data_IF_324721918328
#
_entry.id   IF_324721918328
#
_cell.length_a   1.000
_cell.length_b   1.000
_cell.length_c   1.000
_cell.angle_alpha   90.00
_cell.angle_beta   90.00
_cell.angle_gamma   90.00
#
_symmetry.space_group_name_H-M   'P 1'
#
loop_
_entity.id
_entity.type
_entity.pdbx_description
1 polymer ?
#
# COMPACT_ATOMS: atom_id res chain seq x y z
N UNK A 1 15.06 19.24 11.67
CA UNK A 1 14.54 20.47 11.37
C UNK A 1 15.06 20.83 10.04
N UNK A 2 16.11 21.04 9.69
CA UNK A 2 16.54 21.38 8.50
C UNK A 2 16.65 20.37 7.36
N UNK A 3 16.87 18.82 8.03
CA UNK A 3 16.05 17.76 7.10
C UNK A 3 14.80 17.61 6.67
N UNK A 4 13.89 18.04 7.46
CA UNK A 4 12.30 17.96 7.38
C UNK A 4 11.63 19.10 6.56
N UNK A 5 13.04 19.92 6.91
CA UNK A 5 12.69 21.33 5.68
C UNK A 5 12.71 20.78 4.19
N UNK A 6 13.64 20.51 4.13
CA UNK A 6 14.31 19.75 2.52
C UNK A 6 13.44 18.67 2.50
N UNK A 7 12.77 17.67 3.12
CA UNK A 7 12.09 16.60 2.95
C UNK A 7 10.85 17.17 2.50
N UNK A 8 10.63 18.62 3.17
CA UNK A 8 9.18 19.02 2.68
C UNK A 8 9.20 19.84 1.59
N UNK A 9 10.01 20.74 1.15
CA UNK A 9 10.55 21.38 0.18
C UNK A 9 10.62 19.78 -1.01
N UNK A 10 11.10 19.41 -0.61
CA UNK A 10 11.52 18.26 -2.09
C UNK A 10 9.76 17.48 -2.53
N UNK A 11 9.27 17.16 -1.13
CA UNK A 11 7.32 16.68 -1.62
C UNK A 11 7.13 18.03 -2.10
N UNK A 12 6.61 19.13 -1.93
CA UNK A 12 6.10 20.04 -2.47
C UNK A 12 6.40 20.25 -4.06
N UNK A 13 7.70 20.78 -4.37
CA UNK A 13 8.11 20.42 -5.62
C UNK A 13 7.44 19.20 -6.50
N UNK A 14 7.01 18.10 -5.95
CA UNK A 14 7.33 17.03 -6.57
C UNK A 14 5.42 17.38 -6.56
N UNK A 15 5.28 17.81 -5.93
CA UNK A 15 3.17 18.31 -5.38
C UNK A 15 2.98 18.83 -6.59
N UNK A 16 4.09 20.04 -6.79
CA UNK A 16 3.45 20.91 -7.92
C UNK A 16 4.09 20.64 -9.28
N UNK A 17 4.69 19.87 -9.54
CA UNK A 17 5.14 19.56 -10.82
C UNK A 17 4.09 18.84 -11.17
N UNK A 18 3.77 17.47 -10.24
CA UNK A 18 2.64 16.18 -10.53
C UNK A 18 1.33 17.37 -10.59
N UNK A 19 0.63 18.32 -9.77
CA UNK A 19 -0.01 18.86 -10.28
C UNK A 19 -0.15 19.97 -11.74
N UNK A 20 0.95 19.86 -12.16
CA UNK A 20 1.37 20.92 -13.47
C UNK A 20 0.98 19.50 -14.82
N UNK A 21 2.28 18.54 -14.33
CA UNK A 21 1.34 17.55 -15.31
C UNK A 21 0.08 16.71 -15.57
N UNK A 22 -0.75 16.72 -14.72
CA UNK A 22 -1.78 16.43 -14.31
C UNK A 22 -3.16 17.97 -15.27
N UNK A 23 -3.11 18.85 -14.91
CA UNK A 23 -3.58 19.43 -15.50
C UNK A 23 -3.21 20.06 -17.32
N UNK A 24 -1.93 19.43 -17.13
CA UNK A 24 -1.50 19.35 -19.04
C UNK A 24 -2.26 18.19 -19.65
N UNK A 25 -1.99 16.65 -18.99
CA UNK A 25 -2.84 16.21 -19.16
C UNK A 25 -4.34 15.92 -19.95
N UNK A 26 -5.07 16.73 -19.04
CA UNK A 26 -6.43 16.73 -18.84
C UNK A 26 -6.61 18.05 -20.01
N UNK A 27 -5.92 19.15 -20.20
CA UNK A 27 -6.11 20.03 -21.06
C UNK A 27 -5.84 19.48 -22.62
N UNK A 28 -4.62 18.19 -22.74
CA UNK A 28 -4.31 17.53 -24.28
C UNK A 28 -5.91 16.94 -24.41
N UNK A 29 -6.56 16.42 -23.29
CA UNK A 29 -7.61 15.88 -23.98
C UNK A 29 -8.68 16.98 -24.03
N UNK A 30 -8.88 18.09 -24.03
CA UNK A 30 -9.96 19.39 -24.22
C UNK A 30 -10.81 19.15 -22.86
N UNK A 31 -10.50 18.42 -22.18
CA UNK A 31 -11.23 18.60 -21.08
C UNK A 31 -11.26 19.04 -19.54
N UNK A 32 -10.30 20.21 -19.52
CA UNK A 32 -10.11 20.98 -18.57
C UNK A 32 -10.87 22.33 -18.36
N UNK A 33 -11.70 21.97 -17.29
CA UNK A 33 -13.04 23.08 -17.41
C UNK A 33 -12.44 23.78 -16.10
N UNK A 34 -13.24 24.98 -15.80
CA UNK A 34 -12.69 25.61 -14.43
C UNK A 34 -13.16 25.04 -13.09
N UNK A 35 -13.90 24.36 -13.03
CA UNK A 35 -13.90 23.32 -12.05
C UNK A 35 -13.37 22.47 -11.43
N UNK A 36 -12.22 22.20 -13.00
CA UNK A 36 -11.61 21.08 -12.65
C UNK A 36 -10.22 21.44 -12.12
N UNK A 37 -9.80 23.20 -12.87
CA UNK A 37 -8.64 23.85 -12.64
C UNK A 37 -9.24 24.04 -11.01
N UNK A 38 -10.19 24.71 -10.41
CA UNK A 38 -10.29 24.94 -8.75
C UNK A 38 -10.42 23.87 -8.07
N UNK A 39 -10.54 22.53 -8.70
CA UNK A 39 -10.44 21.08 -7.45
C UNK A 39 -8.60 21.04 -7.54
N UNK A 40 -7.92 21.43 -8.67
CA UNK A 40 -6.84 20.86 -8.51
C UNK A 40 -5.95 21.76 -7.48
N UNK A 41 -6.33 23.29 -8.31
CA UNK A 41 -5.96 24.13 -7.51
C UNK A 41 -6.11 23.95 -5.27
N UNK A 42 -7.41 23.58 -5.16
CA UNK A 42 -7.40 23.37 -3.78
C UNK A 42 -7.24 21.83 -3.33
N UNK A 43 -6.48 21.00 -3.96
CA UNK A 43 -5.75 19.87 -3.68
C UNK A 43 -5.00 19.89 -2.54
N UNK A 44 -4.63 19.38 -1.66
CA UNK A 44 -3.11 19.31 -0.89
C UNK A 44 -2.47 18.52 -0.76
N UNK A 45 -2.66 17.14 -1.36
CA UNK A 45 -1.94 16.25 -0.82
C UNK A 45 -2.01 15.33 -2.52
N UNK A 46 -1.24 14.34 -3.26
CA UNK A 46 -1.07 13.55 -4.20
C UNK A 46 -2.26 12.53 -4.30
N UNK A 47 -2.64 12.61 -3.33
CA UNK A 47 -4.05 11.34 -3.46
C UNK A 47 -4.95 12.42 -3.82
N UNK A 48 -5.28 13.15 -3.45
CA UNK A 48 -5.99 14.18 -4.20
C UNK A 48 -6.13 14.70 -5.73
N UNK A 49 -4.82 15.10 -6.08
CA UNK A 49 -4.74 15.20 -7.44
C UNK A 49 -4.69 13.87 -8.06
N UNK A 50 -4.30 12.71 -7.88
CA UNK A 50 -5.05 11.27 -8.95
C UNK A 50 -5.83 10.65 -8.57
N UNK A 51 -6.99 11.35 -7.57
CA UNK A 51 -8.20 11.14 -7.64
C UNK A 51 -9.05 11.99 -8.44
N UNK A 52 -8.40 13.42 -8.62
CA UNK A 52 -9.19 14.27 -9.53
C UNK A 52 -8.98 14.13 -11.33
N UNK A 53 -7.54 13.34 -11.26
CA UNK A 53 -6.96 13.03 -12.58
C UNK A 53 -7.57 11.65 -13.12
N UNK A 54 -8.15 10.67 -11.90
CA UNK A 54 -8.39 9.54 -12.10
C UNK A 54 -9.69 9.03 -13.44
N UNK A 55 -10.67 10.09 -13.59
CA UNK A 55 -11.72 9.75 -14.89
C UNK A 55 -10.79 10.77 -16.45
N UNK A 56 -9.89 10.57 -16.12
CA UNK A 56 -8.78 11.38 -17.32
C UNK A 56 -7.73 10.36 -17.51
N UNK A 57 -7.32 9.54 -16.41
CA UNK A 57 -6.52 8.66 -16.86
C UNK A 57 -7.07 7.33 -17.98
N UNK A 58 -5.49 7.07 -18.70
CA UNK A 58 -5.67 6.15 -19.97
C UNK A 58 -6.07 4.81 -18.95
N UNK A 59 -6.61 4.40 -19.46
CA UNK A 59 -7.12 2.80 -18.63
C UNK A 59 -7.28 1.68 -19.62
N UNK A 60 -6.63 0.50 -19.20
CA UNK A 60 -6.78 -0.46 -19.71
C UNK A 60 -8.09 -1.01 -20.19
N UNK A 61 -8.09 -1.47 -21.24
CA UNK A 61 -9.72 -1.65 -21.94
C UNK A 61 -10.38 -2.22 -20.42
N UNK A 62 -11.12 -2.33 -20.11
CA UNK A 62 -12.12 -2.67 -18.90
C UNK A 62 -13.64 -3.25 -19.74
N UNK A 63 -14.21 -3.76 -18.63
CA UNK A 63 -15.80 -4.63 -19.56
C UNK A 63 -16.58 -2.69 -19.42
N UNK A 64 -16.41 -1.77 -18.68
CA UNK A 64 -17.01 -0.28 -18.90
C UNK A 64 -16.61 -0.07 -20.17
N UNK A 65 -15.69 -0.26 -20.71
CA UNK A 65 -14.62 0.76 -22.23
C UNK A 65 -15.58 -0.25 -23.03
N UNK A 66 -15.80 -1.96 -22.99
CA UNK A 66 -16.61 -2.61 -23.85
C UNK A 66 -17.48 -2.44 -24.19
N UNK A 67 -18.18 -1.89 -22.90
CA UNK A 67 -19.98 -1.47 -23.09
C UNK A 67 -19.85 -0.25 -23.77
N UNK A 68 -19.08 0.96 -23.20
CA UNK A 68 -18.85 2.15 -23.90
C UNK A 68 -18.70 2.41 -25.30
N UNK A 69 -17.81 1.41 -26.00
CA UNK A 69 -17.67 1.12 -27.42
C UNK A 69 -18.94 0.44 -27.99
N UNK A 70 -19.60 -0.59 -27.40
CA UNK A 70 -20.68 -1.06 -27.60
C UNK A 70 -21.96 -0.24 -28.25
N UNK A 71 -22.02 1.06 -27.29
CA UNK A 71 -23.11 2.10 -27.25
C UNK A 71 -24.06 1.65 -26.36
N UNK A 72 -23.65 1.75 -25.17
CA UNK A 72 -24.35 1.63 -24.22
C UNK A 72 -23.97 2.70 -23.05
N UNK A 73 -23.13 4.00 -23.40
CA UNK A 73 -23.18 4.91 -22.17
C UNK A 73 -24.32 5.46 -22.30
N UNK A 74 -25.77 5.57 -23.01
CA UNK A 74 -26.96 6.42 -22.94
C UNK A 74 -27.84 5.58 -22.38
N UNK A 75 -27.62 4.46 -22.36
CA UNK A 75 -28.32 3.20 -21.63
C UNK A 75 -28.00 4.01 -19.77
N UNK A 76 -26.81 3.79 -19.43
CA UNK A 76 -26.03 3.89 -18.41
C UNK A 76 -26.73 5.16 -17.80
N UNK A 77 -26.44 6.54 -18.45
CA UNK A 77 -27.28 7.50 -18.15
C UNK A 77 -28.45 7.47 -18.07
N UNK A 78 -29.65 6.83 -18.54
CA UNK A 78 -30.72 6.64 -18.52
C UNK A 78 -31.33 6.08 -17.51
N UNK A 79 -30.59 5.00 -16.76
CA UNK A 79 -30.95 4.18 -15.80
C UNK A 79 -30.56 5.30 -14.94
N UNK A 80 -29.45 6.00 -14.56
CA UNK A 80 -29.12 6.82 -13.94
C UNK A 80 -30.18 7.98 -13.50
N UNK A 81 -31.21 8.34 -14.55
CA UNK A 81 -32.32 9.53 -14.22
C UNK A 81 -33.52 8.61 -13.79
N UNK A 82 -33.42 7.46 -12.86
CA UNK A 82 -34.07 7.04 -12.40
C UNK A 82 -35.77 7.33 -12.64
N UNK A 83 -35.83 7.00 -13.83
CA UNK A 83 -37.57 6.92 -14.39
C UNK A 83 -38.98 6.00 -13.92
N UNK A 84 -39.53 6.25 -14.11
CA UNK A 84 -40.34 4.92 -14.07
C UNK A 84 -40.80 4.05 -15.37
N UNK A 85 -40.14 4.57 -16.12
CA UNK A 85 -40.27 3.57 -17.38
C UNK A 85 -39.62 1.75 -17.28
N UNK A 86 -40.27 1.16 -17.99
CA UNK A 86 -39.93 0.05 -18.22
C UNK A 86 -38.36 -0.49 -18.58
N UNK A 87 -37.03 -1.09 -17.70
CA UNK A 87 -35.65 -0.96 -18.03
C UNK A 87 -35.67 -2.40 -19.42
N UNK A 88 -36.15 -3.06 -18.99
CA UNK A 88 -36.86 -4.38 -19.91
C UNK A 88 -36.80 -3.59 -21.49
N UNK A 89 -37.89 -2.79 -21.44
CA UNK A 89 -38.02 -2.39 -22.55
C UNK A 89 -37.17 -1.43 -23.27
N UNK A 90 -36.50 -0.87 -22.47
CA UNK A 90 -35.36 0.29 -22.92
C UNK A 90 -34.59 -0.39 -22.92
N UNK A 91 -33.57 -1.59 -22.10
CA UNK A 91 -32.68 -2.34 -22.71
C UNK A 91 -32.82 -3.32 -23.93
N UNK A 92 -34.20 -3.60 -24.09
CA UNK A 92 -34.20 -3.95 -25.94
C UNK A 92 -33.54 -3.23 -26.74
N UNK A 93 -33.93 -1.73 -26.53
CA UNK A 93 -33.16 -0.79 -27.64
C UNK A 93 -31.93 -0.94 -28.19
N UNK A 94 -31.70 -1.36 -27.24
CA UNK A 94 -29.94 -1.43 -27.20
C UNK A 94 -29.09 -2.95 -27.74
N UNK A 95 -30.38 -3.67 -27.62
CA UNK A 95 -29.69 -5.17 -28.53
C UNK A 95 -29.31 -4.91 -29.93
N UNK A 96 -27.27 -5.38 -29.58
CA UNK A 96 -26.79 -5.03 -31.21
C UNK A 96 -25.89 -6.87 -31.15
N UNK A 97 -26.53 -7.76 -32.33
CA UNK A 97 -26.12 -8.48 -32.64
C UNK A 97 -24.33 -8.28 -33.14
N UNK A 98 -23.95 -7.33 -33.67
CA UNK A 98 -22.29 -6.85 -34.07
C UNK A 98 -21.74 -6.61 -33.15
N UNK A 99 -22.78 -6.03 -31.85
CA UNK A 99 -21.75 -5.54 -30.87
C UNK A 99 -21.72 -6.77 -29.79
N UNK A 100 -21.94 -7.36 -30.12
CA UNK A 100 -22.11 -8.20 -28.76
C UNK A 100 -22.80 -8.36 -27.58
N UNK A 101 -24.10 -7.65 -28.02
CA UNK A 101 -25.14 -7.73 -27.13
C UNK A 101 -26.23 -8.17 -27.59
N UNK A 102 -26.74 -9.49 -27.29
CA UNK A 102 -27.33 -10.54 -27.19
C UNK A 102 -28.81 -10.35 -26.76
N UNK A 103 -28.46 -10.24 -25.49
CA UNK A 103 -29.90 -9.93 -24.36
C UNK A 103 -29.89 -8.78 -23.78
N UNK A 104 -31.32 -8.63 -23.35
CA UNK A 104 -31.94 -7.62 -22.29
C UNK A 104 -30.43 -7.14 -21.10
N UNK A 105 -30.42 -8.81 -20.44
CA UNK A 105 -29.46 -8.43 -19.70
C UNK A 105 -27.85 -8.12 -19.79
N UNK A 106 -27.64 -8.70 -21.51
CA UNK A 106 -26.31 -8.28 -21.70
C UNK A 106 -26.31 -6.43 -21.62
N UNK A 107 -27.31 -6.21 -22.42
CA UNK A 107 -27.43 -4.68 -21.92
C UNK A 107 -27.38 -3.86 -20.75
N UNK A 108 -28.33 -4.73 -20.01
CA UNK A 108 -27.78 -4.19 -18.77
C UNK A 108 -26.89 -4.21 -17.60
N UNK A 109 -26.10 -5.57 -17.82
CA UNK A 109 -25.08 -5.59 -17.25
C UNK A 109 -23.71 -4.67 -17.97
N UNK A 110 -23.57 -4.57 -19.04
CA UNK A 110 -22.76 -3.69 -19.71
C UNK A 110 -22.96 -2.33 -19.22
N UNK A 111 -24.16 -1.40 -19.14
CA UNK A 111 -24.48 -0.29 -18.73
C UNK A 111 -24.14 -0.13 -16.85
N UNK A 112 -23.91 -1.48 -16.18
CA UNK A 112 -23.23 -1.34 -14.85
C UNK A 112 -22.34 -1.11 -14.56
N UNK A 113 -21.28 -1.59 -15.30
CA UNK A 113 -20.36 -1.78 -15.39
C UNK A 113 -19.63 -0.67 -15.91
N UNK A 114 -20.60 0.19 -16.55
CA UNK A 114 -20.30 1.65 -17.16
C UNK A 114 -20.59 2.97 -15.88
N UNK A 115 -21.80 2.33 -14.99
CA UNK A 115 -21.89 2.96 -13.60
C UNK A 115 -21.09 3.16 -12.27
N UNK A 116 -20.86 1.58 -12.56
CA UNK A 116 -19.83 1.44 -11.26
C UNK A 116 -18.45 1.75 -11.83
N UNK A 117 -17.83 2.03 -12.69
CA UNK A 117 -16.91 2.47 -13.10
C UNK A 117 -16.86 4.39 -12.87
N UNK A 118 -17.66 5.09 -13.36
CA UNK A 118 -18.17 6.46 -13.39
C UNK A 118 -18.15 6.59 -11.81
N UNK A 119 -18.68 5.92 -10.72
CA UNK A 119 -18.87 6.09 -9.13
C UNK A 119 -17.50 5.77 -8.99
N UNK A 120 -16.84 5.11 -9.68
CA UNK A 120 -15.24 4.39 -9.01
C UNK A 120 -14.18 5.46 -9.01
N UNK A 121 -14.62 6.40 -10.08
CA UNK A 121 -13.54 7.48 -10.45
C UNK A 121 -14.00 8.96 -9.94
N UNK A 122 -15.50 8.82 -9.03
CA UNK A 122 -15.59 10.29 -8.28
C UNK A 122 -14.82 10.43 -7.26
N UNK A 123 -13.48 11.59 -7.06
CA UNK A 123 -13.20 11.72 -6.62
C UNK A 123 -13.46 12.81 -4.71
N UNK A 124 -15.08 12.75 -5.07
CA UNK A 124 -15.63 12.98 -3.76
C UNK A 124 -16.11 11.67 -2.87
N UNK A 125 -16.61 10.15 -3.51
CA UNK A 125 -16.67 9.19 -3.00
C UNK A 125 -15.49 8.23 -2.38
N UNK A 126 -14.92 8.79 -3.13
CA UNK A 126 -13.04 8.20 -2.92
C UNK A 126 -12.69 8.86 -1.80
N UNK A 127 -12.33 10.17 -1.48
CA UNK A 127 -12.47 10.87 -0.22
C UNK A 127 -13.19 10.60 0.72
N UNK A 128 -14.52 10.53 0.52
CA UNK A 128 -15.50 10.02 1.82
C UNK A 128 -15.39 8.79 2.19
N UNK A 129 -14.82 7.63 1.38
CA UNK A 129 -14.85 6.71 2.24
C UNK A 129 -13.52 5.95 2.50
N UNK A 130 -12.60 6.81 1.89
CA UNK A 130 -10.88 6.83 2.34
C UNK A 130 -11.10 7.32 3.73
N UNK A 131 -11.32 8.25 4.12
CA UNK A 131 -11.71 9.03 5.69
C UNK A 131 -12.38 8.22 6.52
N UNK A 132 -13.62 7.55 5.90
CA UNK A 132 -14.61 7.14 6.82
C UNK A 132 -13.33 5.45 7.04
N UNK A 133 -12.99 4.72 6.10
CA UNK A 133 -12.44 3.76 6.37
C UNK A 133 -10.93 3.93 7.51
N UNK A 134 -9.87 4.79 6.89
CA UNK A 134 -9.05 5.53 8.25
C UNK A 134 -9.84 5.61 9.46
N UNK A 135 -11.33 6.10 9.66
CA UNK A 135 -11.37 6.29 11.26
C UNK A 135 -12.24 5.49 11.90
N UNK A 136 -12.94 4.34 11.22
CA UNK A 136 -13.87 3.15 11.43
C UNK A 136 -13.01 1.70 11.20
N UNK A 137 -12.14 1.56 10.20
CA UNK A 137 -11.59 0.24 9.55
C UNK A 137 -10.94 -0.24 10.99
N UNK A 138 -10.66 -1.77 10.33
CA UNK A 138 -10.07 -2.73 11.66
C UNK A 138 -9.40 -3.62 10.88
N UNK A 139 -7.95 -3.36 11.20
CA UNK A 139 -6.55 -4.23 10.48
C UNK A 139 -7.16 -5.57 11.10
N UNK A 140 -7.16 -6.64 9.91
CA UNK A 140 -7.30 -8.02 10.72
C UNK A 140 -6.49 -8.74 10.10
N UNK A 141 -6.33 -9.78 10.55
CA UNK A 141 -4.75 -10.52 10.41
C UNK A 141 -5.80 -12.51 11.03
N UNK A 142 -5.66 -13.25 9.51
CA UNK A 142 -6.07 -14.78 9.97
C UNK A 142 -5.09 -15.34 8.86
N UNK A 143 -4.64 -16.64 9.66
CA UNK A 143 -3.88 -17.02 9.85
C UNK A 143 -4.04 -17.96 8.55
N UNK A 144 -3.20 -18.52 7.54
CA UNK A 144 -3.62 -18.48 5.98
C UNK A 144 -2.44 -19.99 6.19
N UNK A 145 -1.36 -20.24 6.28
CA UNK A 145 -0.88 -20.93 6.35
C UNK A 145 0.39 -21.58 8.27
N UNK A 146 -0.51 -22.52 8.85
CA UNK A 146 0.59 -22.17 9.95
C UNK A 146 1.77 -22.98 10.05
N UNK A 147 1.45 -23.80 9.33
CA UNK A 147 3.26 -24.76 9.24
C UNK A 147 4.30 -23.86 8.75
N UNK A 148 4.31 -22.98 8.13
CA UNK A 148 5.06 -22.51 8.18
C UNK A 148 5.68 -21.27 9.82
N UNK A 149 5.29 -21.23 10.16
CA UNK A 149 5.52 -20.40 11.39
C UNK A 149 6.04 -21.73 12.42
N UNK A 150 7.06 -22.84 12.38
CA UNK A 150 7.47 -24.15 12.74
C UNK A 150 7.82 -23.35 14.42
N UNK A 151 8.26 -21.80 14.62
CA UNK A 151 8.86 -21.77 15.76
C UNK A 151 7.71 -20.76 16.78
N UNK A 152 6.11 -20.34 15.91
CA UNK A 152 5.09 -20.11 16.57
C UNK A 152 5.33 -18.48 16.46
N UNK A 153 5.97 -17.42 16.19
CA UNK A 153 6.88 -15.94 16.10
C UNK A 153 5.38 -15.21 15.74
N UNK A 154 4.09 -15.58 14.90
CA UNK A 154 3.58 -14.89 14.66
C UNK A 154 1.89 -15.52 15.45
N UNK A 155 2.09 -16.36 16.00
CA UNK A 155 1.19 -16.95 16.76
C UNK A 155 0.03 -15.74 16.93
N UNK A 156 0.71 -14.80 17.97
CA UNK A 156 -0.26 -13.56 18.32
C UNK A 156 -1.14 -13.02 17.00
N UNK A 157 -0.59 -13.30 15.82
CA UNK A 157 -0.94 -12.46 15.02
C UNK A 157 -2.46 -13.68 13.92
N UNK A 158 -2.08 -14.88 14.25
CA UNK A 158 -3.76 -15.88 13.47
C UNK A 158 -4.78 -15.85 14.04
N UNK A 159 -5.17 -14.78 14.94
CA UNK A 159 -6.65 -14.20 15.11
C UNK A 159 -6.32 -12.80 15.57
N UNK A 160 -6.22 -11.60 14.69
CA UNK A 160 -5.56 -10.77 15.21
C UNK A 160 -6.68 -9.48 14.90
N UNK A 161 -7.24 -8.44 15.33
CA UNK A 161 -7.67 -7.07 15.49
C UNK A 161 -7.29 -5.94 15.95
N UNK A 162 -7.21 -4.68 15.59
CA UNK A 162 -6.90 -3.68 15.57
C UNK A 162 -7.16 -2.48 15.04
N UNK A 163 -8.04 -1.43 15.60
CA UNK A 163 -8.40 -0.27 14.68
C UNK A 163 -7.29 0.59 13.76
N UNK A 164 -7.73 0.64 12.88
CA UNK A 164 -6.38 1.48 11.87
C UNK A 164 -5.92 2.97 12.08
N UNK A 165 -6.53 2.97 13.06
CA UNK A 165 -6.51 4.89 13.40
C UNK A 165 -5.39 4.78 14.95
N UNK A 166 -5.29 3.49 15.68
CA UNK A 166 -4.31 3.09 16.81
C UNK A 166 -3.37 1.99 16.88
N UNK A 167 -3.41 1.50 15.12
CA UNK A 167 -2.30 0.11 15.07
C UNK A 167 -0.86 1.04 15.40
N UNK A 168 -0.57 0.34 16.36
CA UNK A 168 1.54 0.77 16.18
C UNK A 168 2.26 0.11 15.47
N UNK A 169 3.19 0.74 14.97
CA UNK A 169 3.92 0.67 13.98
C UNK A 169 5.21 -0.59 14.09
N UNK A 170 5.10 -1.39 15.25
CA UNK A 170 5.92 -2.52 15.26
C UNK A 170 5.16 -3.47 14.75
N UNK A 171 3.77 -3.35 15.23
CA UNK A 171 2.49 -4.58 14.91
C UNK A 171 2.43 -4.26 13.56
N UNK A 172 2.09 -3.23 12.70
CA UNK A 172 2.12 -3.37 11.03
C UNK A 172 2.97 -4.03 10.25
N UNK A 173 4.70 -3.86 10.83
CA UNK A 173 5.89 -4.25 10.54
C UNK A 173 5.29 -6.12 10.85
N UNK A 174 5.40 -6.23 11.85
CA UNK A 174 4.94 -7.87 11.99
C UNK A 174 4.13 -8.61 11.26
N UNK A 175 3.19 -7.66 10.97
CA UNK A 175 1.91 -8.27 10.17
C UNK A 175 2.49 -8.15 8.56
N UNK A 176 3.13 -7.31 8.23
CA UNK A 176 3.74 -7.03 6.59
C UNK A 176 4.69 -8.32 6.64
N UNK A 177 5.68 -8.33 7.91
CA UNK A 177 6.28 -10.19 7.50
C UNK A 177 5.96 -11.19 7.25
N UNK A 178 4.91 -11.48 8.75
CA UNK A 178 3.84 -12.55 8.28
C UNK A 178 3.27 -13.23 7.28
N UNK A 179 3.16 -12.08 6.72
CA UNK A 179 1.98 -11.67 5.15
C UNK A 179 3.06 -12.39 4.05
N UNK A 180 4.43 -11.64 4.25
CA UNK A 180 5.36 -11.69 3.17
C UNK A 180 5.50 -13.28 3.57
N UNK A 181 5.88 -13.95 4.68
CA UNK A 181 6.08 -15.54 4.58
C UNK A 181 5.38 -16.16 4.28
N UNK A 182 4.08 -15.91 4.22
CA UNK A 182 2.87 -16.33 3.86
C UNK A 182 2.00 -17.17 4.77
N UNK A 183 2.17 -16.34 6.22
CA UNK A 183 1.86 -17.28 7.46
C UNK A 183 0.57 -16.84 7.63
N UNK A 184 0.12 -15.54 7.35
CA UNK A 184 -1.20 -14.62 7.60
C UNK A 184 -1.69 -14.28 6.41
N UNK A 185 -2.89 -13.46 6.40
CA UNK A 185 -3.52 -13.17 5.57
C UNK A 185 -3.57 -11.60 6.26
N UNK A 186 -3.66 -10.43 5.55
CA UNK A 186 -4.05 -9.15 6.36
C UNK A 186 -5.44 -8.50 5.56
N UNK A 187 -6.09 -8.16 6.20
CA UNK A 187 -7.13 -7.17 5.21
C UNK A 187 -7.39 -5.83 6.42
N UNK A 188 -8.22 -4.84 5.70
CA UNK A 188 -8.64 -3.61 6.20
C UNK A 188 -10.39 -3.87 6.39
N UNK A 189 -10.97 -4.72 7.01
CA UNK A 189 -12.58 -4.47 7.39
C UNK A 189 -13.01 -3.42 7.79
N UNK A 190 -14.24 -2.70 7.11
CA UNK A 190 -14.81 -1.19 7.52
C UNK A 190 -16.32 -1.74 7.23
N UNK A 191 -17.73 -1.62 7.88
CA UNK A 191 -18.92 -1.00 7.77
C UNK A 191 -19.40 -0.52 6.88
N UNK A 192 -19.02 -0.08 5.52
CA UNK A 192 -19.40 1.01 4.58
C UNK A 192 -20.92 1.44 4.53
N UNK A 193 -21.89 0.42 4.84
CA UNK A 193 -23.43 0.51 4.95
C UNK A 193 -24.03 1.99 4.49
N UNK A 194 -23.63 2.62 6.22
CA UNK A 194 -24.13 4.38 5.97
C UNK A 194 -22.82 4.77 5.00
N UNK A 195 -22.44 5.10 4.46
CA UNK A 195 -21.42 6.13 3.71
C UNK A 195 -21.83 5.29 2.06
N UNK A 196 -22.28 3.92 1.63
CA UNK A 196 -23.27 3.80 0.48
C UNK A 196 -24.62 4.48 0.54
N UNK A 197 -24.77 4.30 1.85
CA UNK A 197 -26.41 4.54 1.42
C UNK A 197 -26.70 6.03 1.06
N UNK A 198 -25.67 6.92 2.17
CA UNK A 198 -25.59 8.20 1.18
C UNK A 198 -25.67 8.73 -0.16
N UNK A 199 -24.38 7.60 -0.39
CA UNK A 199 -23.84 7.52 -2.31
C UNK A 199 -25.64 7.38 -2.90
N UNK A 200 -26.29 6.28 -2.26
CA UNK A 200 -27.41 5.63 -3.48
C UNK A 200 -28.25 6.72 -2.91
N UNK A 201 -28.66 7.53 -1.94
CA UNK A 201 -29.47 8.51 -1.36
C UNK A 201 -29.42 9.98 -2.63
N UNK A 202 -28.06 10.08 -2.73
CA UNK A 202 -27.38 11.41 -3.89
C UNK A 202 -27.84 10.40 -5.47
N UNK A 203 -27.54 9.37 -5.76
CA UNK A 203 -27.39 9.10 -7.18
C UNK A 203 -29.10 8.54 -7.44
N UNK A 204 -29.90 7.83 -6.74
CA UNK A 204 -31.14 7.42 -6.44
C UNK A 204 -32.30 8.75 -6.51
N UNK A 205 -32.62 9.29 -7.30
CA UNK A 205 -33.23 10.48 -6.92
C UNK A 205 -35.34 9.82 -7.11
N UNK A 206 -35.13 8.88 -7.60
CA UNK A 206 -36.76 8.18 -7.07
C UNK A 206 -36.59 6.80 -6.65
N UNK A 207 -36.38 6.23 -5.59
CA UNK A 207 -36.26 4.56 -5.27
C UNK A 207 -37.56 4.27 -5.60
N UNK A 208 -38.59 4.63 -5.85
CA UNK A 208 -39.47 3.61 -6.71
C UNK A 208 -39.57 3.25 -8.53
N UNK A 209 -38.24 4.11 -8.46
CA UNK A 209 -37.91 3.51 -9.99
C UNK A 209 -37.64 1.91 -10.56
N UNK A 210 -37.97 1.31 -11.38
CA UNK A 210 -37.38 0.16 -11.69
C UNK A 210 -35.91 -0.08 -12.27
N UNK A 211 -35.19 1.14 -12.21
CA UNK A 211 -33.74 1.17 -12.44
C UNK A 211 -33.38 1.10 -11.22
N UNK A 212 -34.24 1.67 -10.08
CA UNK A 212 -33.13 1.85 -9.07
C UNK A 212 -32.00 0.81 -7.80
N UNK A 213 -33.10 -0.40 -8.01
CA UNK A 213 -32.19 -1.41 -7.65
C UNK A 213 -30.89 -1.68 -8.53
N UNK A 214 -31.10 -1.43 -9.64
CA UNK A 214 -29.88 -1.71 -10.85
C UNK A 214 -28.68 -0.65 -10.62
N UNK A 215 -29.35 0.03 -10.21
CA UNK A 215 -28.54 1.47 -10.06
C UNK A 215 -27.52 1.58 -8.67
N UNK A 216 -28.55 0.85 -7.59
CA UNK A 216 -28.04 0.25 -6.00
C UNK A 216 -27.02 -0.87 -6.40
N UNK A 217 -27.12 -1.85 -6.89
CA UNK A 217 -26.45 -3.38 -7.35
C UNK A 217 -25.03 -2.30 -8.05
N UNK A 218 -25.04 -1.07 -8.65
CA UNK A 218 -23.84 -0.67 -9.44
C UNK A 218 -23.21 0.21 -8.46
N UNK A 219 -23.72 0.44 -7.56
CA UNK A 219 -22.79 1.40 -6.29
C UNK A 219 -22.30 0.36 -5.60
N UNK A 220 -22.72 -0.72 -5.05
CA UNK A 220 -22.26 -2.10 -4.32
C UNK A 220 -20.89 -2.49 -5.11
N UNK A 221 -21.28 -2.56 -6.31
CA UNK A 221 -19.88 -3.37 -6.57
C UNK A 221 -19.21 -2.36 -7.26
N UNK A 222 -19.11 -1.08 -7.55
CA UNK A 222 -18.33 0.18 -7.77
C UNK A 222 -17.03 -0.22 -6.45
N UNK A 223 -17.80 0.21 -5.10
CA UNK A 223 -17.25 -0.29 -4.02
C UNK A 223 -16.53 -1.24 -3.84
N UNK A 224 -17.30 -2.21 -3.71
CA UNK A 224 -16.56 -4.06 -3.98
C UNK A 224 -15.32 -4.42 -4.80
N UNK A 225 -15.30 -4.19 -6.10
CA UNK A 225 -14.70 -4.55 -6.98
C UNK A 225 -13.72 -3.27 -7.19
N UNK A 226 -13.63 -2.14 -6.99
CA UNK A 226 -12.88 -0.55 -6.96
C UNK A 226 -12.41 -0.10 -6.48
N UNK A 227 -13.16 0.76 -5.59
CA UNK A 227 -12.56 1.61 -4.66
C UNK A 227 -12.56 1.10 -3.22
N UNK A 228 -13.35 -0.10 -2.68
CA UNK A 228 -12.42 -0.85 -1.21
C UNK A 228 -11.33 -1.28 -1.33
N UNK A 229 -10.82 -2.05 -2.82
CA UNK A 229 -9.59 -2.73 -2.21
C UNK A 229 -8.61 -2.13 -2.84
N UNK A 230 -8.78 -0.49 -3.60
CA UNK A 230 -8.09 0.40 -4.09
C UNK A 230 -7.71 1.21 -2.67
N UNK A 231 -8.75 1.89 -1.53
CA UNK A 231 -8.60 2.50 -0.17
C UNK A 231 -7.72 1.68 0.53
N UNK A 232 -8.13 0.07 0.72
CA UNK A 232 -7.33 -0.80 1.21
C UNK A 232 -5.87 -1.17 1.14
N UNK A 233 -5.23 -0.73 0.08
CA UNK A 233 -4.07 -0.97 -0.40
C UNK A 233 -3.02 0.70 0.13
N UNK A 234 -4.31 1.86 -0.63
CA UNK A 234 -3.39 3.13 -0.11
C UNK A 234 -3.30 3.37 1.32
N UNK A 235 -4.39 2.88 2.47
CA UNK A 235 -4.35 2.87 3.70
C UNK A 235 -2.70 1.57 4.64
N UNK A 236 -2.81 0.72 3.94
CA UNK A 236 -2.25 -0.09 3.96
C UNK A 236 -0.72 -0.04 3.48
N UNK A 237 -0.34 1.09 2.41
CA UNK A 237 1.12 1.77 2.17
C UNK A 237 1.42 2.87 3.23
N UNK A 238 0.29 3.35 3.26
CA UNK A 238 0.47 4.98 4.44
C UNK A 238 0.59 4.20 5.71
N UNK A 239 0.50 3.06 6.88
CA UNK A 239 0.54 2.61 7.64
C UNK A 239 2.03 2.02 7.78
N UNK A 240 2.17 0.94 6.39
CA UNK A 240 3.86 0.60 6.04
C UNK A 240 4.64 1.65 6.05
N UNK A 241 4.66 3.45 5.41
CA UNK A 241 5.33 3.69 5.26
C UNK A 241 5.99 4.58 6.59
N UNK A 242 4.51 4.94 7.29
CA UNK A 242 5.22 5.16 8.58
C UNK A 242 5.31 4.53 9.80
N UNK A 243 4.96 3.18 9.65
CA UNK A 243 5.56 2.10 10.44
C UNK A 243 7.39 1.99 10.02
N UNK A 244 7.61 2.07 9.18
CA UNK A 244 8.97 1.69 8.45
C UNK A 244 9.65 3.45 8.81
N UNK A 245 9.83 4.30 8.58
CA UNK A 245 10.00 5.61 8.68
C UNK A 245 10.57 5.63 10.36
N UNK A 246 9.34 5.13 10.96
CA UNK A 246 9.56 5.38 12.78
C UNK A 246 10.81 4.27 13.15
N UNK A 247 10.54 3.44 12.90
CA UNK A 247 11.67 2.32 12.75
C UNK A 247 13.11 2.60 12.62
N UNK A 248 13.28 3.24 11.34
CA UNK A 248 14.46 3.83 10.62
C UNK A 248 15.01 4.58 11.97
N UNK A 249 14.14 5.81 12.38
CA UNK A 249 14.58 6.61 13.63
C UNK A 249 14.69 6.40 14.66
N UNK A 250 14.30 4.87 15.15
CA UNK A 250 14.41 4.46 16.87
C UNK A 250 16.18 3.56 16.30
N UNK A 251 15.87 3.12 15.48
CA UNK A 251 17.16 2.14 14.56
C UNK A 251 18.34 3.31 14.65
N UNK A 252 18.10 4.20 13.72
CA UNK A 252 19.57 5.45 13.69
C UNK A 252 19.82 5.71 15.39
N UNK A 253 19.09 5.88 15.82
CA UNK A 253 18.70 6.30 17.84
C UNK A 253 19.67 5.07 18.49
N UNK A 254 19.29 4.06 18.59
CA UNK A 254 20.21 2.97 18.91
C UNK A 254 21.38 2.89 18.20
N UNK A 255 21.69 2.87 17.12
CA UNK A 255 22.97 2.55 16.68
C UNK A 255 24.03 3.46 17.14
N UNK A 256 23.37 4.94 16.49
CA UNK A 256 24.21 6.58 17.54
C UNK A 256 24.70 5.73 18.89
N UNK A 257 23.64 5.31 19.48
CA UNK A 257 24.12 5.47 21.57
C UNK A 257 25.55 4.09 21.36
N UNK A 258 24.93 2.98 20.68
CA UNK A 258 25.87 2.21 20.49
C UNK A 258 27.34 2.80 20.22
N UNK A 259 27.49 3.36 18.97
CA UNK A 259 28.42 4.54 18.56
C UNK A 259 29.20 5.01 19.26
N UNK A 260 28.44 5.30 20.58
CA UNK A 260 28.69 6.80 21.37
C UNK A 260 29.08 6.31 22.59
N UNK A 261 29.24 4.69 22.78
CA UNK A 261 29.49 3.98 23.94
C UNK A 261 31.56 3.94 24.53
N UNK A 262 31.25 4.73 25.67
CA UNK A 262 32.44 5.16 25.89
C UNK A 262 33.72 3.70 25.82
N UNK A 263 34.86 4.08 24.91
CA UNK A 263 35.77 3.21 24.60
C UNK A 263 36.17 2.50 25.90
N UNK A 264 37.38 1.45 26.05
CA UNK A 264 37.55 0.82 26.95
C UNK A 264 38.92 1.59 27.04
N UNK A 265 39.46 2.04 27.54
CA UNK A 265 40.80 2.85 28.13
C UNK A 265 41.54 2.17 28.42
N UNK A 266 43.25 2.00 27.92
CA UNK A 266 44.36 1.27 28.89
C UNK A 266 44.45 0.02 28.29
N UNK A 267 43.62 -0.09 27.87
CA UNK A 267 43.64 -2.48 27.19
C UNK A 267 43.82 -2.07 25.87
N UNK A 268 44.35 -3.28 25.70
CA UNK A 268 44.47 -3.75 24.09
C UNK A 268 43.76 -4.62 23.94
N UNK A 269 42.62 -4.39 22.85
CA UNK A 269 41.38 -5.26 22.63
C UNK A 269 41.24 -5.31 21.27
N UNK A 270 41.04 -6.96 21.16
CA UNK A 270 40.53 -7.72 19.86
C UNK A 270 39.43 -7.55 20.00
N UNK A 271 39.73 -7.19 18.69
CA UNK A 271 37.88 -7.33 17.93
C UNK A 271 37.40 -8.52 16.89
N UNK A 272 36.44 -9.32 17.00
CA UNK A 272 36.16 -10.32 16.74
C UNK A 272 35.03 -10.15 15.58
N UNK A 273 34.52 -10.20 14.07
CA UNK A 273 33.39 -10.35 13.69
C UNK A 273 33.15 -11.61 12.68
N UNK A 274 32.44 -12.33 13.60
CA UNK A 274 32.15 -13.95 13.47
C UNK A 274 31.69 -13.80 11.63
N UNK A 275 32.09 -14.68 10.78
CA UNK A 275 31.58 -14.77 9.24
C UNK A 275 31.41 -16.18 8.77
N UNK A 276 30.02 -17.31 8.45
CA UNK A 276 30.36 -18.24 8.10
C UNK A 276 31.28 -18.95 6.87
N UNK A 277 31.11 -17.72 5.56
CA UNK A 277 31.95 -18.00 4.58
C UNK A 277 32.93 -17.48 4.32
N UNK A 278 33.08 -16.22 4.79
CA UNK A 278 34.61 -15.37 4.74
C UNK A 278 35.64 -15.75 5.79
N UNK A 279 35.09 -16.26 7.00
CA UNK A 279 35.93 -16.38 8.33
C UNK A 279 35.18 -15.33 9.03
N UNK A 280 36.26 -15.62 10.86
CA UNK A 280 35.62 -15.10 11.52
C UNK A 280 36.83 -13.70 11.13
N UNK A 281 37.22 -12.45 10.99
CA UNK A 281 38.17 -11.64 10.95
C UNK A 281 38.32 -11.27 12.60
N UNK A 282 39.10 -10.38 12.56
CA UNK A 282 39.98 -10.42 13.88
C UNK A 282 40.83 -9.34 13.56
N UNK A 283 40.57 -8.16 14.85
CA UNK A 283 41.14 -6.40 14.74
C UNK A 283 41.88 -6.37 16.19
N UNK A 284 43.21 -6.25 16.04
CA UNK A 284 43.87 -5.55 17.18
C UNK A 284 43.90 -4.33 17.32
N UNK A 285 43.88 -3.86 18.51
CA UNK A 285 44.16 -1.99 18.74
C UNK A 285 44.38 -2.16 20.01
N UNK A 286 45.26 -1.11 19.77
CA UNK A 286 46.02 -0.58 21.21
C UNK A 286 45.27 0.38 21.94
N UNK A 287 45.52 1.29 23.29
CA UNK A 287 44.43 1.86 23.85
C UNK A 287 44.33 3.22 23.67
N UNK A 288 44.92 3.43 22.39
CA UNK A 288 44.56 4.70 21.50
C UNK A 288 43.73 4.20 20.46
N UNK A 289 43.60 3.45 19.97
CA UNK A 289 42.37 2.44 18.80
C UNK A 289 43.13 2.35 17.95
N UNK A 290 44.68 2.50 17.73
CA UNK A 290 45.78 2.06 17.07
C UNK A 290 45.57 0.81 16.47
N UNK A 291 45.55 0.04 15.28
CA UNK A 291 45.30 -1.24 15.07
C UNK A 291 46.72 -1.85 14.70
N UNK A 292 46.63 -2.79 15.70
CA UNK A 292 48.33 -3.30 16.00
C UNK A 292 47.90 -4.84 14.86
N UNK A 293 47.49 -5.33 14.61
CA UNK A 293 47.23 -6.65 13.39
C UNK A 293 45.84 -6.86 13.09
N UNK A 294 46.11 -7.68 12.36
CA UNK A 294 44.88 -8.06 11.65
C UNK A 294 45.34 -9.69 11.31
N UNK A 295 43.52 -10.14 11.27
CA UNK A 295 43.66 -12.01 11.36
C UNK A 295 42.71 -12.63 10.78
N UNK A 296 42.81 -13.73 9.83
CA UNK A 296 40.96 -13.78 9.75
C UNK A 296 41.51 -15.85 10.21
N UNK A 297 40.09 -16.14 10.95
CA UNK A 297 40.08 -18.02 11.63
C UNK A 297 39.06 -18.45 10.93
N UNK A 298 39.22 -19.50 10.99
CA UNK A 298 38.10 -20.76 10.08
C UNK A 298 37.53 -21.26 11.30
N UNK A 299 36.77 -21.03 12.33
CA UNK A 299 36.28 -21.88 13.72
C UNK A 299 35.60 -22.52 13.29
N UNK A 300 34.62 -22.45 12.21
CA UNK A 300 33.16 -22.95 12.36
C UNK A 300 33.26 -24.19 11.08
N UNK A 301 32.16 -24.87 11.46
CA UNK A 301 31.72 -26.31 10.49
C UNK A 301 31.92 -26.42 9.02
N UNK A 302 31.74 -24.80 8.20
CA UNK A 302 31.72 -24.86 6.79
C UNK A 302 33.11 -24.65 6.80
N UNK A 303 34.61 -24.50 7.51
CA UNK A 303 36.03 -25.05 7.19
C UNK A 303 35.96 -25.90 6.90
N UNK A 304 36.92 -26.47 6.33
CA UNK A 304 38.06 -27.66 5.90
C UNK A 304 38.79 -27.82 7.60
N UNK A 305 38.72 -29.66 7.80
CA UNK A 305 39.12 -29.58 9.25
C UNK A 305 40.67 -28.87 9.33
N UNK A 306 41.50 -28.95 8.64
CA UNK A 306 42.95 -28.61 8.62
C UNK A 306 42.39 -26.69 9.19
N UNK A 307 41.73 -26.27 8.87
CA UNK A 307 41.74 -25.05 9.00
C UNK A 307 40.62 -24.41 10.24
N UNK A 308 39.82 -25.39 10.89
CA UNK A 308 39.21 -25.79 12.13
C UNK A 308 40.62 -25.74 13.33
N UNK A 309 40.95 -27.02 12.71
CA UNK A 309 42.00 -27.57 13.94
C UNK A 309 43.04 -26.10 14.03
N UNK A 310 43.72 -25.65 13.04
CA UNK A 310 44.27 -24.54 13.49
C UNK A 310 43.85 -23.10 14.22
N UNK A 311 42.24 -23.18 14.03
CA UNK A 311 42.28 -21.73 14.54
C UNK A 311 42.17 -21.24 15.45
N UNK A 312 42.55 -22.03 16.76
CA UNK A 312 42.28 -21.64 18.69
C UNK A 312 43.86 -21.75 18.72
N UNK A 313 44.54 -22.23 18.12
CA UNK A 313 45.95 -22.21 18.11
C UNK A 313 46.56 -20.84 17.13
N UNK A 314 45.97 -20.28 16.59
CA UNK A 314 46.05 -18.67 15.78
C UNK A 314 45.40 -17.91 16.56
N UNK A 315 44.27 -18.02 17.36
CA UNK A 315 43.34 -16.90 18.22
C UNK A 315 44.69 -17.03 19.28
N UNK A 316 44.68 -17.84 19.90
CA UNK A 316 45.74 -17.79 21.30
C UNK A 316 47.51 -17.23 20.86
N UNK A 317 47.88 -17.38 19.63
CA UNK A 317 48.97 -16.67 19.11
C UNK A 317 48.94 -15.21 19.19
N UNK A 318 47.65 -15.09 18.74
CA UNK A 318 47.13 -13.19 18.98
C UNK A 318 47.05 -12.54 19.99
N UNK A 319 46.92 -13.70 20.98
CA UNK A 319 46.14 -12.65 22.34
C UNK A 319 47.81 -12.85 23.09
N UNK A 320 48.51 -14.06 23.03
CA UNK A 320 49.34 -14.07 23.83
C UNK A 320 50.42 -12.79 23.19
N UNK A 321 50.47 -12.92 21.65
CA UNK A 321 51.45 -11.48 20.56
C UNK A 321 51.42 -10.44 21.58
N UNK A 322 49.73 -9.74 21.42
CA UNK A 322 49.51 -8.51 21.77
C UNK A 322 49.41 -7.97 22.89
N UNK A 323 49.23 -9.13 23.91
CA UNK A 323 48.76 -9.18 25.49
C UNK A 323 47.24 -8.03 25.66
N UNK A 324 46.19 -9.01 24.86
CA UNK A 324 44.70 -8.88 24.96
C UNK A 324 44.38 -9.29 26.49
#
# INVERSE_FOLDING_TARGET
QIREIEERQRYLENFEKRKEEISRLIDEQGKLTPEITAALSKATTLTALEDIYRPYKQKRRTKATIAKEAGLEPFALWLLMTTKDSVEEKAATFINEEKAILTVEDAINGAVEIIAEWISDEAKYRKQLRQFTQKNGIVKSVVKKEELDEKKVYEMYYDYEEPVKSIVPHRVLALNRAEKEDVVRVTIEVDVTNPLTKIKEEKIKNPSSPSAPIVEGAIEESYKRFIGPAIEREIRNELSEKAQTQAIAIFGENLKNLLLQAPMKGQVILGLDPAYRTGCKLAVIDETGKVLGKSVIYPHVGASEAKRAQAGGQFRRIVEQYGV
#
